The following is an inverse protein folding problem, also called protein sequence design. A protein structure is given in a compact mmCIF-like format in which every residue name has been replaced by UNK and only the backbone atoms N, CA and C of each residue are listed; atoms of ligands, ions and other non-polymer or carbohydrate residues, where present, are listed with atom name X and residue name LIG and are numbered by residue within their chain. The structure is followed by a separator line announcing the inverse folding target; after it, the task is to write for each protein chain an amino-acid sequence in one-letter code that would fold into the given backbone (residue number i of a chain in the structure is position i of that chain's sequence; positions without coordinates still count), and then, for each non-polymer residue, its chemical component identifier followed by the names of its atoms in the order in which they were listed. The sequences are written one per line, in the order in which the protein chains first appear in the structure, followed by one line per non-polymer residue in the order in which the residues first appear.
data_IF_186158662669
#
_entry.id   IF_186158662669
#
_cell.length_a   1.000
_cell.length_b   1.000
_cell.length_c   1.000
_cell.angle_alpha   90.00
_cell.angle_beta   90.00
_cell.angle_gamma   90.00
#
_symmetry.space_group_name_H-M   'P 1'
#
loop_
_entity.id
_entity.type
_entity.pdbx_description
1 polymer ?
#
# COMPACT_ATOMS: atom_id res chain seq x y z
N UNK A 1 8.59 -15.64 -34.16
CA UNK A 1 10.27 -15.11 -34.60
C UNK A 1 10.98 -14.87 -33.38
N UNK A 2 11.95 -14.49 -33.84
CA UNK A 2 13.35 -14.77 -32.27
C UNK A 2 13.44 -13.26 -32.24
N UNK A 3 13.84 -13.37 -30.42
CA UNK A 3 14.33 -12.06 -30.42
C UNK A 3 15.67 -11.96 -30.81
N UNK A 4 16.05 -10.60 -30.86
CA UNK A 4 17.44 -10.11 -31.14
C UNK A 4 18.17 -11.05 -30.69
N UNK A 5 19.45 -11.62 -30.75
CA UNK A 5 20.41 -12.30 -29.55
C UNK A 5 21.22 -10.94 -29.04
N UNK A 6 22.36 -11.45 -28.42
CA UNK A 6 23.11 -10.36 -27.59
C UNK A 6 24.40 -9.46 -28.83
N UNK A 7 24.57 -10.15 -29.55
CA UNK A 7 25.36 -9.69 -30.88
C UNK A 7 24.39 -9.13 -31.81
N UNK A 8 23.26 -8.90 -31.62
CA UNK A 8 22.32 -8.00 -32.86
C UNK A 8 22.91 -6.65 -32.73
N UNK A 9 23.27 -5.72 -34.06
CA UNK A 9 23.69 -4.35 -33.73
C UNK A 9 22.13 -3.78 -33.75
N UNK A 10 22.52 -2.25 -32.93
CA UNK A 10 21.85 -1.26 -32.98
C UNK A 10 20.50 -1.30 -33.93
N UNK A 11 21.11 -1.01 -34.97
CA UNK A 11 19.90 -1.51 -36.23
C UNK A 11 18.97 -2.47 -36.25
N UNK A 12 19.23 -3.65 -35.91
CA UNK A 12 18.67 -4.30 -36.11
C UNK A 12 17.86 -4.65 -34.67
N UNK A 13 18.01 -4.07 -33.55
CA UNK A 13 17.21 -3.93 -32.25
C UNK A 13 16.50 -3.14 -32.72
N UNK A 14 16.45 -1.92 -33.37
CA UNK A 14 15.66 -0.67 -33.99
C UNK A 14 14.71 -1.41 -34.47
N UNK A 15 15.35 -1.70 -35.92
CA UNK A 15 14.19 -2.39 -36.47
C UNK A 15 13.35 -3.65 -36.04
N UNK A 16 13.62 -4.99 -34.61
CA UNK A 16 13.06 -5.12 -34.37
C UNK A 16 11.66 -4.57 -33.76
N UNK A 17 11.92 -3.70 -32.59
CA UNK A 17 11.02 -3.10 -31.96
C UNK A 17 10.10 -1.57 -32.43
N UNK A 18 10.38 -1.58 -34.10
CA UNK A 18 9.25 -0.66 -34.85
C UNK A 18 8.61 -1.38 -35.13
N UNK A 19 8.72 -3.04 -35.80
CA UNK A 19 7.91 -3.62 -36.56
C UNK A 19 6.89 -4.56 -34.86
N UNK A 20 7.93 -4.75 -33.71
CA UNK A 20 6.82 -5.17 -32.71
C UNK A 20 5.64 -4.18 -32.33
N UNK A 21 6.06 -2.52 -32.60
CA UNK A 21 5.15 -1.32 -32.13
C UNK A 21 4.14 -1.32 -33.38
N UNK A 22 4.45 -1.47 -34.75
CA UNK A 22 3.45 -1.46 -35.54
C UNK A 22 2.77 -2.74 -35.78
N UNK A 23 3.06 -3.79 -34.91
CA UNK A 23 2.15 -4.91 -34.71
C UNK A 23 1.37 -4.72 -33.60
N UNK A 24 1.05 -3.90 -32.41
CA UNK A 24 0.69 -3.25 -31.61
C UNK A 24 -0.28 -2.35 -31.49
N UNK A 25 -1.01 -2.55 -33.20
CA UNK A 25 -2.02 -1.84 -33.12
C UNK A 25 -3.18 -2.44 -32.64
N UNK A 26 -3.72 -1.44 -31.62
CA UNK A 26 -5.21 -2.45 -30.81
C UNK A 26 -5.10 -2.89 -29.57
N UNK A 27 -4.08 -3.25 -28.92
CA UNK A 27 -4.45 -3.24 -27.42
C UNK A 27 -4.64 -1.71 -26.99
N UNK A 28 -6.46 -2.02 -26.20
CA UNK A 28 -6.92 -1.03 -25.13
C UNK A 28 -5.83 -0.73 -24.13
N UNK A 29 -5.44 0.25 -24.42
CA UNK A 29 -4.07 1.07 -23.18
C UNK A 29 -5.13 1.87 -22.58
N UNK A 30 -5.83 1.18 -22.04
CA UNK A 30 -6.44 2.35 -20.72
C UNK A 30 -5.62 3.57 -20.28
N UNK A 31 -5.80 4.15 -20.16
CA UNK A 31 -4.92 5.54 -20.25
C UNK A 31 -4.41 5.24 -18.48
N UNK A 32 -3.01 5.01 -18.49
CA UNK A 32 -2.63 4.87 -16.94
C UNK A 32 -2.72 5.78 -16.17
N UNK A 33 -3.88 6.71 -15.63
CA UNK A 33 -4.34 7.84 -14.29
C UNK A 33 -3.36 7.66 -13.90
N UNK A 34 -2.53 9.10 -14.31
CA UNK A 34 -1.44 9.66 -13.62
C UNK A 34 -1.83 10.25 -12.28
N UNK A 35 -1.15 10.41 -10.90
CA UNK A 35 -1.80 10.98 -9.88
C UNK A 35 -1.08 12.06 -9.99
N UNK A 36 -2.60 12.97 -9.26
CA UNK A 36 -2.43 14.06 -9.32
C UNK A 36 -1.18 14.62 -8.59
N UNK A 37 -0.30 15.80 -9.15
CA UNK A 37 0.77 15.96 -8.26
C UNK A 37 0.25 16.66 -7.10
N UNK A 38 1.32 16.80 -6.45
CA UNK A 38 1.05 17.33 -4.77
C UNK A 38 2.00 18.40 -5.55
N UNK A 39 1.00 19.80 -4.53
CA UNK A 39 1.80 21.07 -5.08
C UNK A 39 2.59 21.45 -3.88
N UNK A 40 2.27 20.58 -2.84
CA UNK A 40 3.31 21.09 -1.18
C UNK A 40 4.12 19.86 -0.73
N UNK A 41 5.36 20.39 -0.55
CA UNK A 41 5.93 19.22 0.03
C UNK A 41 6.69 19.88 1.51
N UNK A 42 6.23 19.02 2.49
CA UNK A 42 6.28 19.00 3.90
C UNK A 42 7.83 18.37 4.06
N UNK A 43 9.05 19.13 5.15
CA UNK A 43 10.00 18.90 5.29
C UNK A 43 10.64 18.14 7.10
N UNK A 44 10.54 17.56 7.35
CA UNK A 44 10.41 17.60 8.61
C UNK A 44 11.55 16.05 9.43
N UNK A 45 12.45 16.53 9.81
CA UNK A 45 13.45 15.50 10.35
C UNK A 45 13.32 14.57 11.46
N UNK A 46 13.54 13.41 11.39
CA UNK A 46 13.90 12.25 12.10
C UNK A 46 15.48 11.85 12.43
N UNK A 47 15.14 11.40 14.13
CA UNK A 47 16.28 10.72 14.34
C UNK A 47 16.38 9.24 13.73
N UNK A 48 17.34 8.72 14.09
CA UNK A 48 17.74 7.08 13.58
C UNK A 48 16.46 6.23 13.80
N UNK A 49 16.07 6.46 15.21
CA UNK A 49 14.99 5.68 16.05
C UNK A 49 13.82 5.87 15.57
N UNK A 50 13.15 6.88 15.07
CA UNK A 50 12.31 7.51 14.79
C UNK A 50 11.90 6.94 13.43
N UNK A 51 12.90 7.44 12.22
CA UNK A 51 12.43 6.55 11.10
C UNK A 51 12.79 5.17 10.88
N UNK A 52 13.46 4.83 11.82
CA UNK A 52 13.06 2.61 11.80
C UNK A 52 12.07 3.03 12.09
N UNK A 53 11.18 3.26 13.43
CA UNK A 53 9.76 3.16 13.95
C UNK A 53 8.72 3.36 12.45
N UNK A 54 8.77 4.32 12.39
CA UNK A 54 7.40 4.63 10.71
C UNK A 54 8.20 3.38 9.78
N UNK A 55 9.67 3.32 9.74
CA UNK A 55 9.63 2.46 8.00
C UNK A 55 8.72 0.76 8.15
N UNK A 56 9.49 0.35 9.68
CA UNK A 56 8.34 -0.91 10.60
C UNK A 56 6.86 -0.51 10.39
N UNK A 57 6.40 0.62 10.87
CA UNK A 57 4.73 0.77 10.95
C UNK A 57 4.32 0.72 9.52
N UNK A 58 5.24 1.51 8.49
CA UNK A 58 4.62 1.69 7.06
C UNK A 58 4.48 0.51 6.24
N UNK A 59 5.68 -0.66 6.76
CA UNK A 59 5.96 -2.02 6.11
C UNK A 59 4.80 -2.92 6.55
N UNK A 60 4.36 -2.94 8.32
CA UNK A 60 3.68 -3.36 8.98
C UNK A 60 2.00 -3.03 7.84
N UNK A 61 1.81 -2.20 7.75
CA UNK A 61 0.64 -1.40 6.42
C UNK A 61 0.82 -1.57 5.18
N UNK A 62 1.58 -2.38 4.68
CA UNK A 62 1.75 -2.14 3.68
C UNK A 62 2.14 -0.97 2.48
N UNK A 63 2.52 -0.32 3.44
CA UNK A 63 2.88 1.36 2.51
C UNK A 63 3.93 1.88 2.55
N UNK A 64 4.31 2.61 1.61
CA UNK A 64 5.45 3.11 1.82
C UNK A 64 5.85 4.15 3.14
N UNK A 65 6.63 4.73 3.77
CA UNK A 65 7.16 5.57 4.61
C UNK A 65 6.34 6.75 4.24
N UNK A 66 6.21 7.59 2.94
CA UNK A 66 5.67 9.05 3.28
C UNK A 66 4.39 8.91 2.69
N UNK A 67 3.57 7.45 2.15
CA UNK A 67 2.05 7.32 2.33
C UNK A 67 1.39 7.05 3.33
N UNK A 68 2.25 6.32 4.44
CA UNK A 68 2.17 5.98 5.63
C UNK A 68 1.89 7.78 6.24
N UNK A 69 2.83 8.16 6.68
CA UNK A 69 3.22 9.16 7.34
C UNK A 69 1.69 10.03 6.79
N UNK A 70 1.83 10.61 5.60
CA UNK A 70 0.23 11.49 4.71
C UNK A 70 -0.91 10.68 5.83
N UNK A 71 -0.93 9.38 5.35
CA UNK A 71 -2.35 8.18 6.38
C UNK A 71 -2.44 8.83 7.46
N UNK A 72 -1.35 8.81 8.42
CA UNK A 72 -1.79 9.42 9.84
C UNK A 72 -1.93 10.41 9.88
N UNK A 73 -1.44 11.66 9.34
CA UNK A 73 -1.38 12.74 9.49
C UNK A 73 -2.57 13.71 8.53
N UNK A 74 -3.10 12.52 7.96
CA UNK A 74 -4.61 13.10 7.17
C UNK A 74 -5.94 11.92 8.33
N UNK A 75 -5.47 10.92 8.80
CA UNK A 75 -6.54 10.62 9.92
C UNK A 75 -7.33 11.16 10.50
N UNK A 76 -8.56 11.06 10.01
CA UNK A 76 -9.67 11.90 11.14
C UNK A 76 -9.50 11.14 12.09
N UNK A 77 -9.37 12.19 13.71
CA UNK A 77 -9.22 11.87 15.18
C UNK A 77 -9.15 10.23 14.79
N UNK A 78 -9.26 9.19 15.32
CA UNK A 78 -9.47 8.69 15.57
C UNK A 78 -10.39 8.21 16.97
N UNK A 79 -11.55 8.55 16.78
CA UNK A 79 -12.83 8.82 17.96
C UNK A 79 -12.33 8.18 19.12
N UNK A 80 -12.12 8.68 20.09
CA UNK A 80 -11.64 8.75 21.57
C UNK A 80 -12.44 7.24 21.61
N UNK A 81 -11.94 6.19 22.25
CA UNK A 81 -12.60 5.44 22.80
C UNK A 81 -12.91 5.04 23.86
N UNK A 82 -14.52 4.52 24.00
CA UNK A 82 -15.21 4.71 25.13
C UNK A 82 -14.43 3.49 25.99
N UNK A 83 -13.74 3.68 26.79
CA UNK A 83 -13.51 2.90 27.55
C UNK A 83 -14.83 2.33 28.56
N UNK A 84 -15.84 2.81 28.56
CA UNK A 84 -17.05 2.25 29.22
C UNK A 84 -17.86 1.44 28.78
N UNK A 85 -17.53 1.73 26.96
CA UNK A 85 -18.55 0.68 26.34
C UNK A 85 -17.50 -0.54 25.92
N UNK A 86 -16.19 -0.54 25.93
CA UNK A 86 -14.83 -1.39 26.12
C UNK A 86 -15.28 -2.08 27.03
N UNK A 87 -15.29 -1.92 28.26
CA UNK A 87 -15.30 -2.86 29.32
C UNK A 87 -17.11 -3.40 29.47
N UNK A 88 -17.67 -2.70 28.70
CA UNK A 88 -19.12 -3.61 28.77
C UNK A 88 -18.99 -4.70 27.66
N UNK A 89 -18.31 -4.65 26.71
CA UNK A 89 -18.83 -5.47 25.82
C UNK A 89 -17.42 -6.43 25.82
N UNK A 90 -16.35 -6.38 26.68
CA UNK A 90 -15.78 -7.34 27.29
C UNK A 90 -16.43 -8.40 28.93
N UNK A 91 -17.14 -7.45 29.21
CA UNK A 91 -17.68 -8.32 30.37
C UNK A 91 -19.03 -9.04 29.91
N UNK A 92 -19.60 -8.63 28.47
CA UNK A 92 -20.56 -9.08 27.96
C UNK A 92 -20.04 -10.49 27.16
N UNK A 93 -18.66 -10.13 26.73
CA UNK A 93 -18.55 -11.71 26.34
C UNK A 93 -17.29 -12.40 27.24
N UNK A 94 -17.27 -12.15 28.56
CA UNK A 94 -17.09 -13.38 29.14
C UNK A 94 -18.32 -13.89 29.68
N UNK A 95 -19.26 -13.47 29.91
CA UNK A 95 -20.35 -14.12 30.36
C UNK A 95 -20.74 -14.83 29.36
N UNK A 96 -20.70 -14.78 28.09
CA UNK A 96 -21.37 -15.55 26.44
C UNK A 96 -20.22 -16.47 26.95
N UNK A 97 -19.08 -16.54 27.12
CA UNK A 97 -18.36 -17.59 26.72
C UNK A 97 -18.20 -18.40 27.90
N UNK A 98 -18.91 -17.96 29.51
CA UNK A 98 -18.93 -19.15 30.65
C UNK A 98 -20.28 -19.55 30.22
N UNK A 99 -21.36 -18.57 29.84
CA UNK A 99 -22.74 -19.87 29.57
C UNK A 99 -22.56 -20.53 28.46
N UNK A 100 -21.65 -20.48 27.17
CA UNK A 100 -21.57 -21.77 26.24
C UNK A 100 -20.36 -22.61 27.18
N UNK A 101 -19.83 -22.57 27.88
CA UNK A 101 -18.58 -23.41 28.41
C UNK A 101 -19.64 -24.43 29.87
N UNK A 102 -20.62 -23.81 30.16
CA UNK A 102 -21.80 -24.35 31.46
C UNK A 102 -22.60 -25.07 30.03
N UNK A 103 -22.84 -24.78 28.80
CA UNK A 103 -24.35 -25.46 28.15
C UNK A 103 -23.74 -26.32 27.14
N UNK A 104 -22.24 -26.66 27.36
CA UNK A 104 -21.24 -27.92 26.56
C UNK A 104 -20.66 -28.64 27.12
N UNK A 105 -21.04 -28.36 28.89
CA UNK A 105 -20.50 -29.58 30.05
C UNK A 105 -21.83 -30.35 30.60
#
# INVERSE_FOLDING_TARGET
MTEPGPDATDAEVTKYYDQCRQSTDGGDSQPVQRPERLEITISVRFTPGEIAAIRTRAQDAGLKPTAYIRRCALAEEVPPIDRGQLSRSVDALSRNLEDLRRAAG
#
